data_IF_759096163085
#
_entry.id   IF_759096163085
#
_cell.length_a   1.000
_cell.length_b   1.000
_cell.length_c   1.000
_cell.angle_alpha   90.00
_cell.angle_beta   90.00
_cell.angle_gamma   90.00
#
_symmetry.space_group_name_H-M   'P 1'
#
loop_
_entity.id
_entity.type
_entity.pdbx_description
1 polymer ?
#
# COMPACT_ATOMS: atom_id res chain seq x y z
N UNK A 1 36.96 3.26 3.65
CA UNK A 1 35.55 3.69 4.13
C UNK A 1 34.31 3.91 3.35
N UNK A 2 33.68 2.87 3.02
CA UNK A 2 32.98 2.75 1.80
C UNK A 2 31.15 3.26 2.41
N UNK A 3 30.68 3.47 1.52
CA UNK A 3 29.12 4.12 2.12
C UNK A 3 28.29 2.48 2.05
N UNK A 4 27.40 2.65 2.35
CA UNK A 4 26.10 1.47 2.21
C UNK A 4 25.80 2.56 0.88
N UNK A 5 25.45 1.84 -0.05
CA UNK A 5 24.66 1.79 -1.17
C UNK A 5 22.94 1.03 -0.96
N UNK A 6 22.30 1.69 -0.51
CA UNK A 6 20.95 1.19 -0.12
C UNK A 6 20.34 0.81 -1.58
N UNK A 7 20.22 -0.26 -1.66
CA UNK A 7 19.37 -1.05 -2.83
C UNK A 7 17.99 -0.52 -2.99
N UNK A 8 17.20 0.42 -2.62
CA UNK A 8 16.02 0.95 -2.97
C UNK A 8 15.63 0.21 -4.26
N UNK A 9 14.26 -1.12 -4.33
CA UNK A 9 14.04 -1.68 -5.83
C UNK A 9 12.77 -1.47 -6.08
N UNK A 10 12.57 0.89 -6.35
CA UNK A 10 11.70 1.10 -7.11
C UNK A 10 11.00 0.40 -8.37
N UNK A 11 10.14 -0.79 -8.59
CA UNK A 11 9.34 -1.37 -9.04
C UNK A 11 8.86 -0.83 -10.48
N UNK A 12 10.03 -0.77 -11.31
CA UNK A 12 9.77 0.58 -12.41
C UNK A 12 8.40 0.43 -13.63
N UNK A 13 7.51 0.80 -12.38
CA UNK A 13 5.82 1.23 -13.23
C UNK A 13 5.99 2.14 -14.75
N UNK A 14 5.94 1.16 -15.10
CA UNK A 14 5.93 2.12 -17.25
C UNK A 14 4.66 0.68 -17.61
N UNK A 15 3.50 1.59 -17.70
CA UNK A 15 2.10 1.04 -18.25
C UNK A 15 1.09 0.24 -18.18
N UNK A 16 1.16 0.32 -16.56
CA UNK A 16 -0.38 -0.03 -16.10
C UNK A 16 -1.35 0.29 -16.42
N UNK A 17 -2.28 0.05 -16.89
CA UNK A 17 -3.72 0.54 -17.34
C UNK A 17 -4.89 -0.14 -16.17
N UNK A 18 -5.65 1.23 -15.80
CA UNK A 18 -5.91 1.12 -14.84
C UNK A 18 -7.64 0.77 -15.17
N UNK A 19 -8.68 -0.47 -14.85
CA UNK A 19 -9.87 -0.95 -15.05
C UNK A 19 -10.45 -0.25 -13.88
N UNK A 20 -11.75 0.61 -13.69
CA UNK A 20 -12.45 0.69 -12.66
C UNK A 20 -13.73 -0.23 -12.30
N UNK A 21 -13.60 -1.18 -12.06
CA UNK A 21 -14.75 -2.27 -11.30
C UNK A 21 -15.51 -0.91 -10.25
N UNK A 22 -16.55 -0.67 -10.03
CA UNK A 22 -17.21 -0.05 -9.86
C UNK A 22 -17.30 -0.96 -8.12
N UNK A 23 -17.83 0.14 -7.18
CA UNK A 23 -17.52 -0.46 -5.69
C UNK A 23 -19.35 -0.63 -5.62
N UNK A 24 -19.17 -2.58 -5.65
CA UNK A 24 -20.79 -2.84 -5.18
C UNK A 24 -20.11 -4.23 -4.48
N UNK A 25 -19.80 -4.00 -3.28
CA UNK A 25 -20.31 -5.40 -2.30
C UNK A 25 -20.98 -6.51 -3.15
N UNK A 26 -20.35 -7.57 -3.45
CA UNK A 26 -21.85 -8.56 -3.89
C UNK A 26 -21.72 -9.00 -2.53
N UNK A 27 -22.87 -9.63 -2.38
CA UNK A 27 -23.46 -9.67 -0.42
C UNK A 27 -23.25 -11.10 -0.62
N UNK A 28 -22.29 -11.78 -0.11
CA UNK A 28 -22.08 -12.88 0.25
C UNK A 28 -20.98 -13.62 1.22
N UNK A 29 -20.06 -12.50 1.35
CA UNK A 29 -18.90 -12.12 2.87
C UNK A 29 -19.00 -10.57 2.49
N UNK A 30 -19.16 -10.11 4.36
CA UNK A 30 -19.14 -8.46 3.89
C UNK A 30 -17.45 -8.34 4.40
N UNK A 31 -16.75 -8.95 4.32
CA UNK A 31 -15.41 -8.98 4.68
C UNK A 31 -14.96 -8.22 3.74
N UNK A 32 -13.42 -6.72 3.71
CA UNK A 32 -13.18 -6.24 3.03
C UNK A 32 -11.58 -6.91 2.46
N UNK A 33 -11.07 -6.61 1.45
CA UNK A 33 -9.92 -6.95 0.81
C UNK A 33 -8.46 -7.35 1.84
N UNK A 34 -8.97 -6.04 2.54
CA UNK A 34 -7.66 -5.97 3.95
C UNK A 34 -7.79 -7.10 4.93
N UNK A 35 -9.35 -7.24 5.14
CA UNK A 35 -9.63 -8.02 6.21
C UNK A 35 -8.88 -9.55 5.67
N UNK A 36 -9.56 -10.11 4.59
CA UNK A 36 -9.37 -11.23 4.03
C UNK A 36 -7.85 -11.50 4.03
N UNK A 37 -6.93 -10.17 3.99
CA UNK A 37 -5.77 -10.90 4.28
C UNK A 37 -5.01 -10.69 5.80
N UNK A 38 -5.46 -10.28 6.35
CA UNK A 38 -5.46 -10.49 7.65
C UNK A 38 -5.69 -12.07 7.99
N UNK A 39 -7.18 -12.43 7.97
CA UNK A 39 -7.50 -13.45 8.16
C UNK A 39 -6.63 -14.75 7.40
N UNK A 40 -6.36 -14.50 6.35
CA UNK A 40 -5.65 -15.35 5.74
C UNK A 40 -4.11 -15.54 6.55
N UNK A 41 -3.41 -14.98 6.72
CA UNK A 41 -2.08 -14.38 7.22
C UNK A 41 -2.40 -14.75 8.41
N UNK A 42 -3.29 -15.01 9.33
CA UNK A 42 -3.65 -15.07 10.68
C UNK A 42 -3.59 -16.85 10.58
N UNK A 43 -4.67 -17.64 9.41
CA UNK A 43 -4.18 -18.60 9.30
C UNK A 43 -3.26 -20.03 9.08
N UNK A 44 -2.33 -18.45 8.32
CA UNK A 44 -0.81 -19.41 8.82
C UNK A 44 0.29 -19.18 9.54
N UNK A 45 -0.63 -19.04 10.33
CA UNK A 45 -0.05 -18.37 11.88
C UNK A 45 1.25 -17.11 11.97
N UNK A 46 0.66 -16.27 10.79
CA UNK A 46 2.12 -15.22 10.48
C UNK A 46 1.46 -14.47 11.59
N UNK A 47 2.34 -13.63 12.67
CA UNK A 47 2.56 -12.69 13.91
C UNK A 47 2.31 -11.65 12.78
N UNK A 48 0.95 -10.77 13.03
CA UNK A 48 0.81 -9.39 11.98
C UNK A 48 1.61 -8.05 13.16
N UNK A 49 2.65 -7.52 12.41
CA UNK A 49 3.32 -6.39 12.82
C UNK A 49 2.48 -4.88 12.46
N UNK A 50 2.29 -4.75 10.97
CA UNK A 50 1.76 -3.49 10.72
C UNK A 50 0.45 -4.19 9.40
N UNK A 51 -0.42 -3.14 9.63
CA UNK A 51 -1.22 -3.04 8.75
C UNK A 51 -1.55 -1.33 7.67
N UNK A 52 -1.87 -1.16 6.50
CA UNK A 52 -1.67 -0.16 5.81
C UNK A 52 -2.52 0.17 4.54
N UNK A 53 -3.74 0.86 4.20
CA UNK A 53 -4.42 1.81 3.51
C UNK A 53 -3.98 3.39 2.59
N UNK A 54 -3.54 3.29 1.09
CA UNK A 54 -3.12 3.74 0.64
C UNK A 54 -4.02 3.99 -0.76
N UNK A 55 -4.14 5.57 -0.91
CA UNK A 55 -4.92 6.27 -2.00
C UNK A 55 -4.34 7.27 -2.94
N UNK A 56 -4.30 7.86 -4.13
CA UNK A 56 -3.58 8.60 -5.15
C UNK A 56 -4.29 8.78 -5.94
N UNK A 57 -4.95 9.86 -6.13
CA UNK A 57 -5.35 10.74 -7.79
C UNK A 57 -4.68 11.97 -7.92
N UNK A 58 -4.72 12.31 -9.05
CA UNK A 58 -3.84 13.40 -10.22
C UNK A 58 -4.42 14.78 -9.90
N UNK A 59 -4.24 15.60 -9.37
CA UNK A 59 -4.88 16.89 -9.06
C UNK A 59 -4.64 17.96 -9.96
N UNK A 60 -5.39 18.02 -11.15
CA UNK A 60 -5.38 18.63 -12.45
C UNK A 60 -5.57 20.07 -12.47
N UNK A 61 -6.34 20.78 -10.99
CA UNK A 61 -6.19 21.71 -10.71
C UNK A 61 -4.94 22.71 -10.33
N UNK A 62 -3.92 21.66 -9.97
CA UNK A 62 -2.78 21.81 -9.59
C UNK A 62 -1.91 21.80 -11.11
N UNK A 63 -1.32 23.13 -11.27
CA UNK A 63 -0.33 23.36 -12.59
C UNK A 63 0.70 24.62 -12.43
N UNK A 64 1.05 24.96 -11.24
CA UNK A 64 1.61 26.12 -10.45
C UNK A 64 2.25 26.16 -9.18
N UNK A 65 3.17 27.15 -8.77
CA UNK A 65 3.19 27.51 -7.70
C UNK A 65 1.70 27.92 -7.19
N UNK A 66 1.31 28.95 -7.66
CA UNK A 66 0.27 29.56 -6.63
C UNK A 66 -1.28 28.75 -6.57
N UNK A 67 -1.88 28.27 -7.35
CA UNK A 67 -2.71 27.02 -7.82
C UNK A 67 -1.99 25.92 -6.72
N UNK A 68 -0.92 25.57 -6.01
CA UNK A 68 -0.56 24.57 -5.79
C UNK A 68 -0.85 25.27 -3.99
N UNK A 69 -0.07 26.24 -3.76
CA UNK A 69 -0.42 27.22 -2.43
C UNK A 69 -1.39 27.50 -2.26
N UNK A 70 -2.79 27.44 -3.19
CA UNK A 70 -3.99 27.45 -2.97
C UNK A 70 -4.70 26.32 -2.55
N UNK A 71 -4.72 25.03 -3.35
CA UNK A 71 -4.59 23.64 -3.17
C UNK A 71 -4.40 23.38 -1.69
N UNK A 72 -3.11 23.66 -1.24
CA UNK A 72 -2.68 23.05 0.22
C UNK A 72 -3.28 24.12 1.19
N UNK A 73 -3.41 25.59 0.93
CA UNK A 73 -4.40 26.13 1.83
C UNK A 73 -6.16 25.46 2.25
N UNK A 74 -6.87 25.37 0.93
CA UNK A 74 -8.20 24.38 1.11
C UNK A 74 -8.01 23.12 1.94
N UNK A 75 -7.30 22.28 1.37
CA UNK A 75 -6.95 21.24 1.78
C UNK A 75 -6.25 21.23 4.12
N UNK A 76 -5.91 22.50 3.97
CA UNK A 76 -5.30 23.09 5.38
C UNK A 76 -6.46 23.17 6.53
N UNK A 77 -7.23 23.76 5.72
CA UNK A 77 -8.95 24.75 6.04
C UNK A 77 -9.94 22.94 6.34
N UNK A 78 -9.73 22.67 5.45
CA UNK A 78 -11.08 20.99 5.81
C UNK A 78 -10.51 19.48 6.75
N UNK A 79 -8.59 19.75 6.65
CA UNK A 79 -8.35 18.42 7.85
C UNK A 79 -7.81 19.11 9.19
N UNK A 80 -8.30 20.41 9.76
CA UNK A 80 -7.74 21.33 10.97
C UNK A 80 -7.45 19.88 11.81
N UNK A 81 -7.41 18.56 12.14
CA UNK A 81 -7.26 17.66 13.13
C UNK A 81 -5.66 17.35 12.76
N UNK A 82 -4.96 17.45 11.35
CA UNK A 82 -3.62 17.25 11.06
C UNK A 82 -2.98 18.28 11.77
N UNK A 83 -1.34 18.10 11.97
CA UNK A 83 -0.22 18.91 11.90
C UNK A 83 0.43 19.04 10.38
N UNK A 84 0.37 20.32 9.83
CA UNK A 84 0.61 20.42 8.74
C UNK A 84 2.21 21.04 8.17
N UNK A 85 3.01 20.85 7.46
CA UNK A 85 4.34 20.97 7.10
C UNK A 85 4.15 21.61 5.30
N UNK A 86 4.27 22.83 5.25
CA UNK A 86 4.58 22.54 3.55
C UNK A 86 6.03 23.05 3.32
N UNK A 87 6.90 22.38 2.30
CA UNK A 87 8.31 22.88 1.91
C UNK A 87 8.25 22.63 0.45
N UNK A 88 9.65 22.96 0.05
CA UNK A 88 10.41 22.49 -1.20
C UNK A 88 11.23 21.83 -1.07
N UNK A 89 11.77 20.57 -1.78
CA UNK A 89 12.58 19.56 -1.88
C UNK A 89 13.45 19.43 -3.34
N UNK A 90 14.30 20.37 -3.84
CA UNK A 90 14.52 20.26 -5.44
C UNK A 90 13.27 21.12 -6.30
N UNK A 91 12.48 19.76 -6.72
CA UNK A 91 11.88 20.60 -7.78
C UNK A 91 10.40 20.09 -7.73
N UNK A 92 10.44 19.45 -6.18
CA UNK A 92 9.21 19.19 -5.70
C UNK A 92 8.66 20.01 -4.67
N UNK A 93 7.26 20.75 -5.05
CA UNK A 93 7.06 21.46 -3.38
C UNK A 93 5.37 20.35 -3.15
N UNK A 94 5.70 20.13 -1.75
CA UNK A 94 5.17 19.29 -1.23
C UNK A 94 4.64 19.79 0.33
N UNK A 95 3.21 19.60 0.41
CA UNK A 95 2.48 20.12 1.77
C UNK A 95 1.54 18.72 2.38
N UNK A 96 2.07 18.01 3.54
CA UNK A 96 2.55 17.21 4.14
C UNK A 96 1.27 18.01 5.33
N UNK A 97 0.13 16.83 5.43
CA UNK A 97 -0.40 16.65 6.90
C UNK A 97 -0.39 15.65 7.78
N UNK A 98 0.17 15.62 8.74
CA UNK A 98 0.31 14.43 9.98
C UNK A 98 -0.54 14.29 10.72
N UNK A 99 -1.34 12.98 10.96
CA UNK A 99 -2.04 12.78 12.25
C UNK A 99 -1.53 12.02 12.96
N UNK A 100 -1.46 11.11 14.31
CA UNK A 100 -1.44 9.82 14.85
C UNK A 100 -2.29 9.96 16.21
N UNK A 101 -2.68 8.81 16.16
CA UNK A 101 -3.76 8.43 17.52
C UNK A 101 -2.43 7.28 18.21
N UNK A 102 -3.22 6.41 18.95
CA UNK A 102 -2.04 5.63 19.67
C UNK A 102 -2.00 4.34 18.77
N UNK A 103 -2.93 3.46 17.79
CA UNK A 103 -3.15 2.86 17.18
C UNK A 103 -2.93 2.96 15.83
N UNK A 104 -2.81 3.79 15.49
CA UNK A 104 -3.03 3.98 13.67
C UNK A 104 -2.22 5.85 13.81
N UNK A 105 -1.37 6.29 12.33
CA UNK A 105 -0.86 7.08 11.75
C UNK A 105 -1.60 7.52 10.56
N UNK A 106 -1.60 8.93 10.17
CA UNK A 106 -2.56 8.92 9.32
C UNK A 106 -1.40 10.46 8.27
N UNK A 107 -1.40 10.02 6.80
CA UNK A 107 -0.23 10.73 6.39
C UNK A 107 -1.60 11.46 5.12
N UNK A 108 -1.99 12.98 5.21
CA UNK A 108 -2.07 13.36 3.75
C UNK A 108 -1.13 14.36 2.89
N UNK A 109 -0.84 13.77 1.83
CA UNK A 109 0.07 14.40 1.08
C UNK A 109 0.15 14.83 -0.16
N UNK A 110 -0.05 16.53 -0.33
CA UNK A 110 -0.25 16.96 -1.96
C UNK A 110 1.29 17.33 -2.48
N UNK A 111 1.22 16.81 -3.15
CA UNK A 111 2.38 17.29 -4.20
C UNK A 111 2.23 17.88 -5.61
N UNK A 112 3.78 18.55 -6.42
CA UNK A 112 3.50 19.05 -7.56
C UNK A 112 5.00 19.28 -7.84
N UNK A 113 5.23 18.50 -8.91
CA UNK A 113 6.83 18.49 -9.65
C UNK A 113 6.85 20.00 -10.67
N UNK A 114 7.99 20.66 -10.61
CA UNK A 114 8.15 21.23 -11.70
C UNK A 114 9.16 20.72 -12.69
N UNK A 115 8.11 20.16 -13.49
CA UNK A 115 9.21 19.07 -14.43
C UNK A 115 8.48 19.73 -15.53
N UNK A 116 8.86 19.17 -17.27
CA UNK A 116 8.29 19.24 -18.47
C UNK A 116 6.61 19.20 -18.55
N UNK A 117 6.04 17.96 -17.62
CA UNK A 117 4.77 17.72 -17.66
C UNK A 117 3.81 18.55 -16.34
N UNK A 118 4.53 18.76 -15.31
CA UNK A 118 4.43 19.86 -14.49
C UNK A 118 2.95 18.95 -13.35
N UNK A 119 3.15 17.76 -13.00
CA UNK A 119 2.14 17.02 -12.68
C UNK A 119 2.16 17.69 -10.78
N UNK A 120 0.99 17.19 -10.84
CA UNK A 120 0.43 17.25 -9.57
C UNK A 120 -0.28 16.17 -8.58
N UNK A 121 -0.11 15.62 -7.55
CA UNK A 121 -0.73 14.74 -7.09
C UNK A 121 -1.74 15.08 -5.42
N UNK A 122 -2.37 14.27 -5.34
CA UNK A 122 -3.00 14.13 -3.58
C UNK A 122 -2.98 12.76 -3.42
N UNK A 123 -2.67 12.00 -1.94
CA UNK A 123 -2.64 10.68 -1.53
C UNK A 123 -2.70 10.95 -0.35
N UNK A 124 -3.66 9.62 0.83
CA UNK A 124 -3.57 9.46 1.44
C UNK A 124 -3.06 8.10 2.02
N UNK A 125 -2.12 7.97 3.23
CA UNK A 125 -2.21 7.05 3.36
C UNK A 125 -1.85 7.01 5.19
N UNK A 126 -2.80 5.68 5.49
CA UNK A 126 -3.12 5.35 6.71
C UNK A 126 -1.93 4.00 7.09
N UNK A 127 -1.25 3.59 8.57
CA UNK A 127 -0.68 2.92 8.50
C UNK A 127 -1.63 1.97 10.37
N UNK A 128 -1.60 1.04 10.48
CA UNK A 128 -1.75 0.77 11.66
C UNK A 128 -0.83 -0.46 12.31
N UNK A 129 -0.20 -0.12 13.85
CA UNK A 129 0.66 -0.93 13.81
C UNK A 129 0.71 -2.15 15.37
N UNK A 130 0.60 -3.19 15.50
CA UNK A 130 0.04 -4.30 16.34
C UNK A 130 -1.52 -4.03 16.44
N UNK A 131 -2.27 -3.72 15.26
CA UNK A 131 -3.69 -4.18 15.21
C UNK A 131 -4.35 -5.30 15.63
N UNK A 132 -5.20 -5.65 16.74
CA UNK A 132 -5.67 -6.88 16.90
C UNK A 132 -7.05 -6.76 16.02
N UNK A 133 -7.75 -7.99 15.29
CA UNK A 133 -9.04 -7.77 15.25
C UNK A 133 -10.38 -6.73 15.13
N UNK A 134 -9.74 -6.37 17.05
CA UNK A 134 -11.45 -5.47 17.17
C UNK A 134 -11.09 -4.17 16.82
N UNK A 135 -9.48 -3.92 16.21
CA UNK A 135 -9.26 -2.34 16.16
C UNK A 135 -9.35 -2.32 14.50
N UNK A 136 -9.40 -3.40 13.52
CA UNK A 136 -9.35 -3.34 12.38
C UNK A 136 -10.51 -2.42 12.04
N UNK A 137 -11.96 -2.59 12.50
CA UNK A 137 -12.95 -1.93 11.75
C UNK A 137 -12.96 -0.22 12.44
N UNK A 138 -12.11 0.30 13.67
CA UNK A 138 -11.99 1.78 13.69
C UNK A 138 -10.61 2.19 12.44
N UNK A 139 -9.71 1.12 12.54
CA UNK A 139 -8.38 1.53 11.47
C UNK A 139 -9.62 1.69 9.99
N UNK A 140 -10.73 0.82 9.67
CA UNK A 140 -10.84 1.14 8.11
C UNK A 140 -11.84 2.20 8.38
N UNK A 141 -12.50 2.97 9.37
CA UNK A 141 -13.31 3.71 9.49
C UNK A 141 -13.00 5.17 9.24
N UNK A 142 -11.53 4.95 9.97
CA UNK A 142 -10.33 6.34 9.96
C UNK A 142 -10.02 6.70 8.61
N UNK A 143 -9.30 5.38 7.48
CA UNK A 143 -9.23 5.64 6.45
C UNK A 143 -10.42 5.86 5.89
N UNK A 144 -11.68 5.45 5.88
CA UNK A 144 -13.05 5.88 4.66
C UNK A 144 -13.40 7.03 4.78
N UNK A 145 -13.56 7.42 6.23
CA UNK A 145 -14.11 8.77 6.68
C UNK A 145 -13.42 10.09 5.83
N UNK A 146 -11.65 9.75 5.64
CA UNK A 146 -11.10 10.89 5.38
C UNK A 146 -10.84 10.23 3.80
N UNK A 147 -10.81 9.29 3.11
CA UNK A 147 -10.99 9.07 1.94
C UNK A 147 -11.75 10.31 0.73
N UNK A 148 -13.17 9.36 1.38
CA UNK A 148 -14.23 10.42 0.92
C UNK A 148 -14.46 11.45 1.13
N UNK A 149 -13.13 12.29 1.80
CA UNK A 149 -13.29 14.12 1.86
C UNK A 149 -12.03 14.47 0.57
N UNK A 150 -10.97 13.57 0.58
CA UNK A 150 -9.88 13.83 -0.28
C UNK A 150 -10.02 13.38 -1.88
N UNK A 151 -10.78 12.32 -2.32
CA UNK A 151 -10.68 11.77 -3.41
C UNK A 151 -12.13 11.60 -4.27
N UNK A 152 -12.38 12.53 -5.40
CA UNK A 152 -13.64 12.60 -6.00
C UNK A 152 -14.08 11.40 -7.29
N UNK A 153 -12.59 11.11 -7.66
CA UNK A 153 -12.76 10.18 -8.50
C UNK A 153 -13.03 8.26 -8.30
N UNK A 154 -13.10 8.04 -7.32
CA UNK A 154 -13.07 6.96 -6.70
C UNK A 154 -11.43 5.84 -7.13
N UNK A 155 -9.99 6.61 -6.73
CA UNK A 155 -8.84 6.10 -6.91
C UNK A 155 -8.94 4.57 -6.06
N UNK A 156 -8.24 3.63 -6.75
CA UNK A 156 -7.70 2.29 -6.26
C UNK A 156 -7.40 2.17 -4.74
N UNK A 157 -7.70 1.57 -4.29
CA UNK A 157 -6.99 1.68 -2.72
C UNK A 157 -6.26 0.22 -2.43
N UNK A 158 -4.76 0.75 -2.14
CA UNK A 158 -3.77 -0.36 -1.92
C UNK A 158 -3.82 -0.27 -0.66
N UNK A 159 -4.44 -1.68 -0.74
CA UNK A 159 -4.04 -2.58 0.54
C UNK A 159 -2.96 -2.92 0.98
N UNK A 160 -2.13 -2.91 2.18
CA UNK A 160 -0.64 -3.89 2.62
C UNK A 160 -0.95 -4.64 3.73
N UNK A 161 -0.43 -6.21 4.44
CA UNK A 161 -0.31 -6.17 5.34
C UNK A 161 1.14 -6.37 5.65
N UNK A 162 1.72 -6.39 6.79
CA UNK A 162 3.34 -7.26 7.41
C UNK A 162 2.81 -7.75 8.76
N UNK A 163 4.13 -8.68 8.27
CA UNK A 163 3.90 -9.78 9.84
C UNK A 163 5.23 -10.62 9.37
N UNK A 164 5.63 -11.47 10.63
CA UNK A 164 6.46 -12.36 10.74
C UNK A 164 5.87 -13.35 11.05
N UNK A 165 6.90 -14.29 10.21
CA UNK A 165 6.77 -15.79 10.83
C UNK A 165 8.50 -16.36 11.23
N UNK A 166 8.12 -16.51 12.69
CA UNK A 166 9.75 -17.10 13.22
C UNK A 166 10.08 -18.44 13.18
N UNK A 167 10.90 -18.87 12.18
CA UNK A 167 11.44 -20.22 11.31
C UNK A 167 12.36 -20.87 12.68
N UNK A 168 11.43 -21.63 13.30
CA UNK A 168 11.94 -22.56 14.32
C UNK A 168 12.23 -24.23 12.95
N UNK A 169 12.03 -23.81 11.80
CA UNK A 169 12.60 -24.60 10.75
C UNK A 169 12.94 -24.01 9.65
N UNK A 170 14.47 -24.56 8.64
CA UNK A 170 14.82 -24.02 7.55
C UNK A 170 13.59 -24.48 6.29
N UNK A 171 12.59 -23.27 6.46
CA UNK A 171 11.83 -23.50 5.21
C UNK A 171 12.67 -22.84 4.37
N UNK A 172 11.80 -23.20 2.75
CA UNK A 172 12.45 -22.51 1.92
C UNK A 172 11.45 -21.86 1.31
N UNK A 173 11.71 -20.52 1.14
CA UNK A 173 10.98 -19.10 0.65
C UNK A 173 10.19 -19.60 -0.26
N UNK A 174 10.49 -20.26 -1.43
CA UNK A 174 9.65 -21.15 -2.55
C UNK A 174 8.68 -21.45 -1.85
N UNK A 175 8.68 -22.93 -1.04
CA UNK A 175 7.73 -23.13 -0.52
C UNK A 175 6.42 -22.62 0.52
N UNK A 176 7.10 -21.97 1.41
CA UNK A 176 6.15 -20.66 1.46
C UNK A 176 4.75 -19.52 0.94
N UNK A 177 5.46 -19.19 -0.29
CA UNK A 177 4.89 -18.43 -0.91
C UNK A 177 4.26 -19.58 -1.79
N UNK A 178 4.50 -20.70 -2.32
CA UNK A 178 3.28 -21.27 -2.51
C UNK A 178 2.13 -21.68 -1.85
N UNK A 179 2.21 -21.65 -0.16
CA UNK A 179 1.20 -22.01 0.67
C UNK A 179 0.99 -21.19 0.70
N UNK A 180 1.07 -19.75 1.00
CA UNK A 180 0.36 -18.29 1.17
C UNK A 180 -0.62 -18.09 -0.46
N UNK A 181 -0.06 -18.34 -1.51
CA UNK A 181 -0.71 -18.58 -2.92
C UNK A 181 -1.84 -19.43 -2.53
N UNK A 182 -1.77 -20.37 -2.66
CA UNK A 182 -2.77 -22.06 -2.16
C UNK A 182 -3.72 -20.95 -1.43
N UNK A 183 -3.31 -20.27 -0.48
CA UNK A 183 -4.72 -19.78 0.80
C UNK A 183 -5.58 -18.45 0.08
N UNK A 184 -4.68 -18.46 -0.62
CA UNK A 184 -5.18 -16.71 -1.49
C UNK A 184 -6.12 -17.18 -2.78
N UNK A 185 -5.88 -18.51 -3.21
CA UNK A 185 -6.46 -19.36 -4.40
C UNK A 185 -5.82 -18.58 -6.04
N UNK A 186 -4.53 -18.15 -5.48
CA UNK A 186 -3.82 -17.46 -6.60
C UNK A 186 -2.95 -17.86 -7.51
N UNK A 187 -2.93 -17.63 -8.47
CA UNK A 187 -2.37 -17.93 -9.62
C UNK A 187 -1.39 -16.77 -9.91
N UNK A 188 0.53 -17.35 -9.96
CA UNK A 188 1.34 -16.46 -10.10
C UNK A 188 1.34 -16.06 -11.62
N UNK A 189 1.84 -14.69 -11.75
CA UNK A 189 1.58 -14.44 -13.11
C UNK A 189 3.25 -13.97 -13.70
N UNK A 190 4.23 -13.32 -12.96
CA UNK A 190 5.76 -13.08 -12.63
C UNK A 190 6.00 -13.29 -11.19
N UNK A 191 7.55 -13.60 -11.05
CA UNK A 191 8.42 -13.57 -10.25
C UNK A 191 9.86 -13.09 -10.21
N UNK A 192 10.22 -12.47 -8.73
CA UNK A 192 11.32 -12.30 -8.51
C UNK A 192 12.08 -13.11 -7.58
N UNK A 193 13.02 -13.71 -7.23
CA UNK A 193 13.72 -15.33 -6.67
C UNK A 193 15.16 -14.51 -6.39
N UNK A 194 15.68 -14.18 -5.07
CA UNK A 194 16.90 -14.45 -4.86
C UNK A 194 16.82 -14.68 -3.63
N UNK A 195 18.76 -15.17 -3.07
CA UNK A 195 19.08 -15.73 -1.89
C UNK A 195 18.60 -15.69 -0.43
N UNK A 196 18.01 -14.50 -0.52
CA UNK A 196 17.34 -14.24 0.88
C UNK A 196 16.05 -13.21 0.72
N UNK A 197 14.87 -13.20 -0.65
CA UNK A 197 14.18 -12.62 -0.86
C UNK A 197 13.30 -13.53 -1.88
N UNK A 198 11.81 -13.26 -2.09
CA UNK A 198 10.98 -13.36 -3.09
C UNK A 198 10.23 -12.74 -2.99
N UNK A 199 9.36 -12.21 -4.37
CA UNK A 199 8.34 -11.28 -4.86
C UNK A 199 7.41 -12.24 -6.08
N UNK A 200 6.35 -12.23 -5.73
CA UNK A 200 5.38 -12.71 -6.70
C UNK A 200 4.41 -11.76 -6.91
N UNK A 201 3.90 -11.81 -8.23
CA UNK A 201 3.11 -10.99 -8.34
C UNK A 201 1.99 -12.22 -8.85
N UNK A 202 0.46 -11.88 -8.48
CA UNK A 202 -0.02 -13.10 -8.80
C UNK A 202 -1.91 -12.36 -8.55
N UNK A 203 -2.55 -13.28 -9.32
CA UNK A 203 -4.01 -12.96 -9.96
C UNK A 203 -4.84 -13.98 -8.91
N UNK A 204 -5.74 -13.19 -7.99
CA UNK A 204 -6.76 -14.06 -7.63
C UNK A 204 -8.36 -13.82 -7.69
N UNK A 205 -9.30 -14.48 -8.14
CA UNK A 205 -10.44 -14.47 -8.42
C UNK A 205 -11.53 -14.67 -7.38
N UNK A 206 -10.92 -13.76 -5.84
CA UNK A 206 -11.68 -13.62 -4.85
C UNK A 206 -11.89 -11.86 -4.89
N UNK A 207 -11.00 -10.92 -6.04
CA UNK A 207 -11.02 -9.93 -5.53
C UNK A 207 -11.83 -9.28 -6.81
N UNK A 208 -12.37 -8.01 -7.11
CA UNK A 208 -12.64 -7.38 -8.02
C UNK A 208 -11.92 -5.92 -8.72
N UNK A 209 -11.16 -5.80 -8.14
CA UNK A 209 -9.74 -4.61 -8.17
C UNK A 209 -8.97 -5.61 -8.98
N UNK A 210 -8.16 -5.19 -10.35
CA UNK A 210 -7.06 -5.72 -10.79
C UNK A 210 -6.16 -4.74 -11.79
N UNK A 211 -4.69 -4.67 -11.72
CA UNK A 211 -3.95 -3.76 -12.40
C UNK A 211 -3.77 -4.54 -14.26
N UNK A 212 -4.02 -4.18 -14.84
CA UNK A 212 -3.50 -5.05 -16.11
C UNK A 212 -1.77 -5.14 -16.78
N UNK A 213 -1.01 -6.05 -16.67
CA UNK A 213 0.39 -6.05 -17.12
C UNK A 213 0.55 -6.21 -18.17
N UNK A 214 1.84 -6.20 -18.81
CA UNK A 214 2.30 -6.27 -20.14
C UNK A 214 1.46 -7.64 -20.51
N UNK A 215 1.40 -8.92 -19.59
CA UNK A 215 0.90 -10.39 -20.19
C UNK A 215 -0.12 -10.29 -19.76
N UNK A 216 -0.95 -10.37 -18.80
CA UNK A 216 -1.87 -10.57 -17.89
C UNK A 216 -2.38 -9.75 -16.46
N UNK A 217 -3.63 -9.49 -16.59
CA UNK A 217 -3.98 -9.05 -14.79
C UNK A 217 -3.43 -9.62 -13.97
N UNK A 218 -3.12 -8.85 -12.62
CA UNK A 218 -2.84 -9.04 -10.98
C UNK A 218 -3.50 -7.98 -10.66
N UNK A 219 -3.61 -8.95 -9.19
CA UNK A 219 -4.52 -8.33 -7.99
C UNK A 219 -3.77 -8.64 -6.98
N UNK A 220 -2.64 -9.21 -6.59
CA UNK A 220 -2.04 -9.86 -5.70
C UNK A 220 -0.48 -9.73 -6.06
N UNK A 221 0.46 -9.48 -4.80
CA UNK A 221 1.77 -9.71 -4.75
C UNK A 221 1.79 -10.00 -3.33
N UNK A 222 2.76 -10.99 -3.56
CA UNK A 222 3.06 -11.96 -1.67
C UNK A 222 4.58 -11.36 -1.82
N UNK A 223 5.47 -10.92 -0.95
CA UNK A 223 6.73 -10.91 -0.62
C UNK A 223 7.22 -11.58 0.48
N UNK A 224 8.62 -12.28 0.31
CA UNK A 224 9.25 -12.74 1.68
C UNK A 224 10.60 -12.13 1.75
N UNK A 225 10.82 -12.23 3.15
CA UNK A 225 12.24 -11.99 2.87
C UNK A 225 12.90 -12.20 4.02
N UNK A 226 13.90 -13.15 4.37
CA UNK A 226 14.86 -13.73 4.98
C UNK A 226 15.53 -12.52 6.15
N UNK A 227 15.37 -12.36 7.56
CA UNK A 227 16.59 -11.75 8.22
C UNK A 227 18.00 -12.57 8.17
N UNK A 228 18.95 -11.76 7.59
CA UNK A 228 19.94 -12.11 7.52
C UNK A 228 21.02 -12.93 8.58
N UNK A 229 20.49 -12.96 9.93
CA UNK A 229 20.74 -13.86 11.07
C UNK A 229 20.47 -15.28 10.96
N UNK A 230 19.30 -15.74 9.78
CA UNK A 230 18.11 -16.63 10.56
C UNK A 230 17.18 -16.79 11.26
N UNK A 231 16.49 -17.16 11.51
CA UNK A 231 15.23 -17.06 12.51
C UNK A 231 13.81 -16.45 12.38
N UNK A 232 13.55 -15.93 11.63
CA UNK A 232 12.72 -14.72 10.89
C UNK A 232 12.65 -14.89 9.87
N UNK A 233 11.64 -14.41 9.06
CA UNK A 233 10.38 -14.54 7.87
C UNK A 233 10.10 -13.30 7.85
N UNK A 234 10.02 -12.02 6.92
CA UNK A 234 9.06 -11.03 6.77
C UNK A 234 8.08 -11.30 5.57
N UNK A 235 6.62 -11.08 6.01
CA UNK A 235 5.55 -11.12 4.78
C UNK A 235 4.53 -9.81 5.04
N UNK A 236 4.26 -8.79 4.06
CA UNK A 236 4.39 -8.60 2.74
C UNK A 236 2.95 -9.52 2.15
N UNK A 237 2.00 -8.92 2.00
CA UNK A 237 0.89 -9.57 1.24
C UNK A 237 0.70 -7.87 0.74
N UNK A 238 0.62 -7.53 -0.67
CA UNK A 238 -0.05 -6.17 -0.89
C UNK A 238 -1.18 -6.47 -2.08
N UNK A 239 -2.38 -5.23 -2.38
CA UNK A 239 -3.31 -5.86 -3.56
C UNK A 239 -3.43 -4.24 -4.08
N UNK A 240 -3.76 -4.13 -4.80
CA UNK A 240 -3.32 -4.80 -6.37
C UNK A 240 -1.45 -5.34 -6.38
N UNK A 241 -1.02 -4.35 -5.94
CA UNK A 241 0.30 -4.46 -5.78
C UNK A 241 1.06 -4.12 -4.03
N UNK A 242 2.06 -4.53 -3.54
CA UNK A 242 2.67 -3.49 -2.58
C UNK A 242 2.79 -2.22 -2.74
N UNK A 243 2.52 -1.25 -1.80
CA UNK A 243 2.63 0.30 -1.60
C UNK A 243 3.76 0.67 -0.42
N UNK A 244 3.93 0.05 0.24
CA UNK A 244 5.14 0.01 1.55
C UNK A 244 6.86 -0.50 1.29
N UNK A 245 7.04 0.63 1.55
CA UNK A 245 8.91 0.33 1.88
C UNK A 245 9.45 -0.20 2.54
N UNK A 246 10.55 -0.90 2.75
CA UNK A 246 11.29 -1.68 3.41
C UNK A 246 12.79 -1.08 3.42
#
# INVERSE_FOLDING_TARGET
>A
MFKKISVFLAIFITGLFVYHGSYVSNAQNNETTIEKIVHTLNKQHVSLTEVSLYAREEVKAVTDQKTFYSQAKSIKSNFRGFKWEVKRERDLWKAIGTRKSEDVNEVILLTYAIDEHSNAYISYHVTGQGLKEKNMTHFQNVFQTNYEKIFLSEPIIFSCVTGEINDKMESVLSVEIQDLLRAFNAKPVESLVEESFTSVSAYTGLWKEALQTKKQEMNLQIALRKTRMGGQTTIVVGTPIITSEY
#
